data_IF_522326911547
#
_entry.id   IF_522326911547
#
_cell.length_a   1.000
_cell.length_b   1.000
_cell.length_c   1.000
_cell.angle_alpha   90.00
_cell.angle_beta   90.00
_cell.angle_gamma   90.00
#
_symmetry.space_group_name_H-M   'P 1'
#
loop_
_entity.id
_entity.type
_entity.pdbx_description
1 polymer ?
#
# COMPACT_ATOMS: atom_id res chain seq x y z
N UNK A 1 -2.52 -37.67 12.04
CA UNK A 1 -1.30 -36.48 11.52
C UNK A 1 -0.83 -36.05 12.77
N UNK A 2 0.38 -36.27 12.33
CA UNK A 2 1.53 -35.66 13.19
C UNK A 2 1.05 -33.50 13.43
N UNK A 3 1.56 -33.02 14.64
CA UNK A 3 1.14 -31.89 14.94
C UNK A 3 2.13 -31.21 13.85
N UNK A 4 2.97 -31.73 13.95
CA UNK A 4 4.04 -30.72 12.71
C UNK A 4 3.40 -30.39 11.29
N UNK A 5 2.69 -31.29 10.63
CA UNK A 5 1.97 -31.59 9.74
C UNK A 5 0.98 -30.43 9.18
N UNK A 6 0.24 -29.97 11.03
CA UNK A 6 -0.63 -29.37 10.75
C UNK A 6 -0.35 -27.94 10.91
N UNK A 7 1.72 -27.41 11.56
CA UNK A 7 1.69 -26.29 11.35
C UNK A 7 2.13 -25.93 10.05
N UNK A 8 3.18 -27.27 9.26
CA UNK A 8 3.24 -26.93 7.90
C UNK A 8 2.31 -26.30 6.90
N UNK A 9 0.99 -26.49 7.33
CA UNK A 9 -0.26 -26.29 6.42
C UNK A 9 -0.45 -24.62 6.77
N UNK A 10 -0.65 -24.55 8.01
CA UNK A 10 -0.93 -23.55 8.63
C UNK A 10 -0.33 -22.34 7.90
N UNK A 11 0.61 -22.27 7.87
CA UNK A 11 2.05 -21.39 7.66
C UNK A 11 2.32 -21.44 6.23
N UNK A 12 2.00 -22.37 5.69
CA UNK A 12 1.59 -22.54 4.04
C UNK A 12 0.13 -21.40 3.55
N UNK A 13 -0.74 -21.53 4.62
CA UNK A 13 -2.28 -21.23 3.76
C UNK A 13 -1.66 -19.17 4.34
N UNK A 14 -1.13 -18.70 5.37
CA UNK A 14 -0.77 -17.94 6.02
C UNK A 14 -0.09 -16.97 4.47
N UNK A 15 1.22 -18.01 3.81
CA UNK A 15 2.03 -17.13 2.59
C UNK A 15 1.06 -16.72 1.91
N UNK A 16 0.03 -17.68 1.62
CA UNK A 16 -0.63 -17.56 0.30
C UNK A 16 -1.35 -16.26 0.72
N UNK A 17 -1.79 -16.06 1.74
CA UNK A 17 -3.19 -15.55 2.18
C UNK A 17 -2.46 -13.92 2.21
N UNK A 18 -1.29 -14.00 2.79
CA UNK A 18 -0.13 -12.29 2.63
C UNK A 18 0.25 -12.23 1.15
N UNK A 19 0.71 -13.22 0.69
CA UNK A 19 0.75 -13.15 -1.65
C UNK A 19 -0.77 -12.38 -1.82
N UNK A 20 -1.95 -13.03 -1.52
CA UNK A 20 -2.96 -12.27 -2.05
C UNK A 20 -3.05 -10.66 -1.11
N UNK A 21 -2.85 -10.57 0.25
CA UNK A 21 -3.32 -9.15 0.59
C UNK A 21 -2.26 -8.13 -0.50
N UNK A 22 -1.12 -8.41 -0.82
CA UNK A 22 0.33 -7.63 -0.99
C UNK A 22 -0.73 -7.79 -2.69
N UNK A 23 -1.04 -8.24 -3.75
CA UNK A 23 -1.74 -8.64 -4.79
C UNK A 23 -2.91 -7.39 -4.73
N UNK A 24 -3.35 -7.31 -3.87
CA UNK A 24 -4.77 -6.73 -3.91
C UNK A 24 -4.35 -5.58 -3.31
N UNK A 25 -2.66 -5.27 -2.76
CA UNK A 25 -2.65 -3.54 -2.31
C UNK A 25 -2.53 -3.19 -3.84
N UNK A 26 -1.46 -3.79 -4.18
CA UNK A 26 -0.82 -2.89 -5.52
C UNK A 26 -1.62 -2.84 -6.65
N UNK A 27 -2.97 -3.63 -7.01
CA UNK A 27 -3.62 -3.06 -7.14
C UNK A 27 -4.80 -1.76 -6.85
N UNK A 28 -4.73 -1.86 -5.76
CA UNK A 28 -5.75 -0.53 -5.13
C UNK A 28 -4.55 0.77 -5.33
N UNK A 29 -2.91 0.78 -5.12
CA UNK A 29 -1.99 0.99 -5.14
C UNK A 29 -1.93 2.33 -6.89
N UNK A 30 -2.31 1.78 -7.99
CA UNK A 30 -2.78 1.68 -9.24
C UNK A 30 -3.79 2.62 -9.65
N UNK A 31 -4.85 1.99 -8.87
CA UNK A 31 -6.08 3.47 -9.24
C UNK A 31 -6.11 4.37 -8.17
N UNK A 32 -5.32 4.20 -6.81
CA UNK A 32 -5.34 5.19 -6.28
C UNK A 32 -4.20 6.19 -6.92
N UNK A 33 -3.21 5.86 -7.49
CA UNK A 33 -1.87 6.60 -8.34
C UNK A 33 -3.02 7.28 -9.25
N UNK A 34 -4.06 7.01 -10.09
CA UNK A 34 -5.00 7.49 -10.91
C UNK A 34 -5.77 8.52 -10.91
N UNK A 35 -6.33 8.46 -9.14
CA UNK A 35 -6.88 9.58 -8.18
C UNK A 35 -5.85 10.19 -7.97
N UNK A 36 -4.74 10.33 -7.53
CA UNK A 36 -3.73 11.06 -7.20
C UNK A 36 -3.46 12.19 -8.46
N UNK A 37 -3.28 11.05 -9.19
CA UNK A 37 -2.86 12.03 -10.61
C UNK A 37 -3.60 13.26 -10.91
N UNK A 38 -4.72 12.84 -11.44
CA UNK A 38 -6.05 13.52 -11.49
C UNK A 38 -6.07 14.78 -10.14
N UNK A 39 -6.42 14.58 -8.97
CA UNK A 39 -5.99 15.16 -8.09
C UNK A 39 -5.32 16.68 -8.27
N UNK A 40 -3.63 16.25 -8.60
CA UNK A 40 -2.77 16.84 -8.33
C UNK A 40 -3.32 17.83 -9.97
N UNK A 41 -3.63 17.23 -10.53
CA UNK A 41 -4.10 17.68 -12.20
C UNK A 41 -5.24 19.41 -11.79
N UNK A 42 -5.97 19.02 -11.03
CA UNK A 42 -7.17 19.63 -10.56
C UNK A 42 -7.02 21.09 -10.08
N UNK A 43 -6.29 20.83 -9.11
CA UNK A 43 -5.24 21.42 -8.21
C UNK A 43 -4.45 22.71 -9.03
N UNK A 44 -3.37 22.07 -9.67
CA UNK A 44 -2.88 23.21 -10.84
C UNK A 44 -3.90 23.92 -11.68
N UNK A 45 -5.09 23.33 -12.24
CA UNK A 45 -5.94 24.19 -13.02
C UNK A 45 -6.72 24.91 -12.02
N UNK A 46 -6.42 25.18 -10.81
CA UNK A 46 -6.83 25.55 -9.54
C UNK A 46 -6.10 27.11 -10.23
N UNK A 47 -4.45 26.79 -9.64
CA UNK A 47 -3.70 27.83 -9.53
C UNK A 47 -3.76 28.56 -11.33
N UNK A 48 -3.89 27.81 -12.23
CA UNK A 48 -4.01 29.11 -13.18
C UNK A 48 -5.46 29.38 -14.02
N UNK A 49 -6.71 29.69 -12.41
CA UNK A 49 -7.90 29.96 -12.94
C UNK A 49 -7.65 31.86 -12.85
N UNK A 50 -6.05 32.26 -12.74
CA UNK A 50 -6.73 33.81 -12.76
C UNK A 50 -5.81 33.95 -13.37
N UNK A 51 -5.27 33.12 -14.82
CA UNK A 51 -4.64 34.04 -15.88
C UNK A 51 -5.81 34.28 -16.88
N UNK A 52 -5.03 35.90 -17.03
CA UNK A 52 -5.71 36.42 -18.30
C UNK A 52 -6.36 35.46 -19.72
N UNK A 53 -5.14 34.71 -19.88
CA UNK A 53 -5.10 33.85 -20.93
C UNK A 53 -6.34 32.88 -21.04
N UNK A 54 -7.05 32.77 -19.50
CA UNK A 54 -8.43 31.73 -19.50
C UNK A 54 -9.45 32.83 -19.61
N UNK A 55 -9.75 33.67 -19.12
CA UNK A 55 -11.12 34.54 -19.33
C UNK A 55 -10.99 35.73 -19.96
N UNK A 56 -11.21 35.30 -20.98
CA UNK A 56 -11.78 36.23 -22.17
C UNK A 56 -12.44 37.27 -21.75
N UNK A 57 -12.27 38.79 -21.64
CA UNK A 57 -13.10 39.68 -21.37
C UNK A 57 -14.63 39.75 -21.92
N UNK A 58 -14.61 39.52 -23.10
CA UNK A 58 -15.92 39.19 -23.76
C UNK A 58 -16.81 37.40 -22.98
N UNK A 59 -16.02 36.83 -22.37
CA UNK A 59 -16.79 35.64 -21.92
C UNK A 59 -17.30 36.14 -20.81
N UNK A 60 -16.85 36.84 -19.87
CA UNK A 60 -17.10 37.75 -18.54
C UNK A 60 -18.40 38.36 -18.49
N UNK A 61 -18.35 39.10 -19.87
CA UNK A 61 -19.50 40.21 -20.25
C UNK A 61 -20.27 39.58 -20.36
N UNK A 62 -20.24 38.35 -20.89
CA UNK A 62 -21.73 37.58 -21.38
C UNK A 62 -21.93 36.66 -20.36
N UNK A 63 -20.99 36.51 -19.35
CA UNK A 63 -21.41 35.33 -18.44
C UNK A 63 -20.62 36.20 -16.88
N UNK A 64 -21.33 36.59 -16.27
CA UNK A 64 -20.81 37.45 -15.04
C UNK A 64 -20.29 36.21 -13.91
N UNK A 65 -20.89 35.44 -13.95
CA UNK A 65 -21.13 34.65 -12.88
C UNK A 65 -19.72 33.13 -13.55
N UNK A 66 -19.61 33.34 -14.41
CA UNK A 66 -18.48 31.77 -14.90
C UNK A 66 -17.61 31.65 -14.16
N UNK A 67 -16.68 32.24 -13.62
CA UNK A 67 -15.24 31.85 -13.01
C UNK A 67 -15.99 31.77 -11.44
N UNK A 68 -16.59 32.01 -10.73
CA UNK A 68 -16.99 31.63 -9.63
C UNK A 68 -18.04 30.12 -9.89
N UNK A 69 -18.56 30.03 -10.87
CA UNK A 69 -19.13 28.76 -11.52
C UNK A 69 -18.13 27.63 -11.41
N UNK A 70 -17.14 28.44 -12.20
CA UNK A 70 -15.72 27.12 -12.30
C UNK A 70 -14.85 26.93 -11.34
N UNK A 71 -14.94 27.91 -10.58
CA UNK A 71 -14.12 27.46 -9.16
C UNK A 71 -14.86 26.62 -8.42
N UNK A 72 -15.95 26.52 -8.08
CA UNK A 72 -16.99 26.14 -7.17
C UNK A 72 -16.94 24.58 -8.01
N UNK A 73 -17.29 24.56 -9.14
CA UNK A 73 -17.00 22.93 -10.21
C UNK A 73 -15.73 22.35 -9.53
N UNK A 74 -14.57 23.37 -10.08
CA UNK A 74 -13.49 22.05 -9.50
C UNK A 74 -13.15 22.05 -8.15
N UNK A 75 -13.26 23.27 -7.37
CA UNK A 75 -13.37 22.61 -5.92
C UNK A 75 -14.24 21.34 -5.30
N UNK A 76 -15.77 21.08 -5.75
CA UNK A 76 -15.83 20.02 -5.94
C UNK A 76 -15.67 18.84 -6.04
N UNK A 77 -15.03 18.90 -7.52
CA UNK A 77 -13.99 17.97 -8.08
C UNK A 77 -12.82 17.33 -7.23
N UNK A 78 -12.41 18.54 -7.06
CA UNK A 78 -10.84 18.45 -6.06
C UNK A 78 -11.34 17.72 -4.73
N UNK A 79 -12.71 17.95 -3.99
CA UNK A 79 -13.29 17.32 -2.93
C UNK A 79 -13.37 15.57 -3.29
N UNK A 80 -14.27 15.59 -4.20
CA UNK A 80 -14.80 13.76 -4.18
C UNK A 80 -13.67 13.21 -4.92
N UNK A 81 -12.71 13.74 -5.50
CA UNK A 81 -11.12 13.06 -5.99
C UNK A 81 -10.66 12.61 -4.78
N UNK A 82 -10.32 13.75 -4.02
CA UNK A 82 -9.89 13.72 -2.53
C UNK A 82 -10.38 12.41 -1.64
N UNK A 83 -11.46 12.33 -1.28
CA UNK A 83 -12.81 11.57 -0.72
C UNK A 83 -12.48 10.14 -1.57
N UNK A 84 -12.35 10.10 -3.04
CA UNK A 84 -12.19 8.87 -3.54
C UNK A 84 -11.21 8.15 -3.36
N UNK A 85 -9.63 8.84 -3.21
CA UNK A 85 -8.14 8.70 -2.55
C UNK A 85 -8.57 7.93 -1.55
N UNK A 86 -8.93 8.77 -0.93
CA UNK A 86 -8.88 8.38 1.17
C UNK A 86 -9.66 7.40 1.39
N UNK A 87 -10.80 6.74 0.64
CA UNK A 87 -11.20 5.85 0.26
C UNK A 87 -10.97 4.15 0.17
N UNK A 88 -9.69 4.61 -1.27
CA UNK A 88 -8.86 3.49 -1.38
C UNK A 88 -7.74 3.57 -0.64
N UNK A 89 -6.77 4.56 -0.07
CA UNK A 89 -6.15 4.29 1.17
C UNK A 89 -6.58 3.65 2.50
N UNK A 90 -7.97 3.83 3.03
CA UNK A 90 -8.93 3.09 3.54
C UNK A 90 -8.38 1.27 3.03
N UNK A 91 -8.92 1.35 1.93
CA UNK A 91 -8.68 -0.41 1.93
C UNK A 91 -7.60 -0.93 1.46
N UNK A 92 -6.04 0.28 1.41
CA UNK A 92 -4.69 -0.39 1.82
C UNK A 92 -4.66 -0.65 3.27
N UNK A 93 -5.29 -0.10 3.75
CA UNK A 93 -4.75 -0.26 5.40
C UNK A 93 -5.90 -1.60 5.87
N UNK A 94 -7.22 -1.66 5.16
CA UNK A 94 -7.64 -2.88 5.45
C UNK A 94 -6.73 -4.04 4.92
N UNK A 95 -5.49 -3.98 4.32
CA UNK A 95 -5.40 -5.46 3.48
C UNK A 95 -3.67 -5.18 4.27
N UNK A 96 -3.20 -3.98 4.84
CA UNK A 96 -2.34 -4.09 5.68
C UNK A 96 -2.41 -4.81 7.37
N UNK A 97 -3.95 -4.53 7.56
CA UNK A 97 -4.40 -4.81 9.15
C UNK A 97 -4.69 -6.88 8.96
N UNK A 98 -4.64 -7.20 7.27
CA UNK A 98 -4.94 -8.49 7.28
C UNK A 98 -3.53 -9.55 7.12
N UNK A 99 -2.25 -8.30 6.96
CA UNK A 99 -1.44 -8.86 6.86
C UNK A 99 -0.46 -8.96 8.21
N UNK A 100 -1.04 -8.22 9.00
CA UNK A 100 -0.27 -7.79 10.48
C UNK A 100 -1.23 -9.10 11.37
N UNK A 101 -2.38 -9.52 11.15
CA UNK A 101 -2.84 -10.52 11.61
C UNK A 101 -2.23 -11.51 11.42
N UNK A 102 -1.93 -11.87 10.05
CA UNK A 102 -1.13 -13.50 9.13
C UNK A 102 -0.17 -13.39 9.89
N UNK A 103 1.28 -12.42 9.67
CA UNK A 103 2.22 -12.17 10.66
C UNK A 103 1.88 -12.81 12.00
N UNK A 104 0.96 -12.11 12.89
CA UNK A 104 0.70 -12.70 14.44
C UNK A 104 0.31 -14.32 14.52
N UNK A 105 -0.22 -14.89 13.08
CA UNK A 105 -0.51 -16.24 12.67
C UNK A 105 0.50 -16.82 13.24
N UNK A 106 1.41 -16.10 11.93
CA UNK A 106 2.93 -16.66 11.94
C UNK A 106 3.57 -17.18 13.20
N UNK A 107 3.82 -15.74 13.89
CA UNK A 107 4.49 -16.04 15.05
C UNK A 107 3.69 -16.85 15.97
N UNK A 108 2.37 -16.79 16.26
CA UNK A 108 1.58 -17.83 17.32
C UNK A 108 1.84 -19.37 16.27
N UNK A 109 2.27 -19.46 15.19
CA UNK A 109 2.83 -21.04 15.13
C UNK A 109 4.35 -21.13 15.16
N UNK A 110 5.23 -20.40 15.61
CA UNK A 110 6.39 -20.37 15.96
C UNK A 110 6.42 -20.84 17.14
N UNK A 111 5.24 -20.07 18.26
CA UNK A 111 5.60 -20.06 19.55
C UNK A 111 5.15 -21.72 19.90
N UNK A 112 4.05 -22.12 19.28
CA UNK A 112 3.33 -23.12 19.71
C UNK A 112 4.15 -24.68 18.68
N UNK A 113 5.26 -24.27 18.00
CA UNK A 113 6.33 -24.93 17.85
C UNK A 113 7.35 -25.19 19.07
N UNK A 114 8.22 -24.27 19.07
CA UNK A 114 8.65 -24.44 20.05
C UNK A 114 8.03 -24.79 21.55
N UNK A 115 6.81 -24.67 21.64
CA UNK A 115 6.47 -25.42 23.03
C UNK A 115 6.11 -26.95 22.86
N UNK A 116 5.88 -27.19 21.71
CA UNK A 116 6.13 -29.23 21.28
C UNK A 116 6.50 -29.31 21.17
N UNK A 117 8.13 -28.91 20.35
CA UNK A 117 9.34 -29.45 20.00
C UNK A 117 10.65 -28.93 20.87
N UNK A 118 10.63 -27.96 21.40
CA UNK A 118 11.81 -27.45 22.19
C UNK A 118 11.80 -25.93 21.37
N UNK A 119 13.03 -25.10 22.08
CA UNK A 119 13.07 -23.74 21.61
C UNK A 119 14.34 -23.92 20.31
N UNK A 120 15.35 -24.76 20.58
CA UNK A 120 16.35 -25.53 19.77
C UNK A 120 15.68 -26.01 18.34
N UNK A 121 14.29 -26.67 18.61
CA UNK A 121 13.69 -27.09 17.24
C UNK A 121 13.13 -25.77 16.29
N UNK A 122 12.70 -25.43 16.95
CA UNK A 122 11.64 -24.04 16.40
C UNK A 122 12.93 -23.13 15.87
N UNK A 123 14.03 -22.73 15.97
CA UNK A 123 14.97 -22.14 15.72
C UNK A 123 16.03 -22.34 14.83
N UNK A 124 16.22 -23.83 14.50
CA UNK A 124 17.17 -24.53 14.01
C UNK A 124 16.87 -25.81 13.27
N UNK A 125 15.90 -26.12 13.19
CA UNK A 125 15.14 -27.40 12.50
C UNK A 125 14.54 -26.72 11.12
N UNK A 126 14.67 -27.16 10.03
CA UNK A 126 13.99 -26.68 9.30
C UNK A 126 12.81 -27.50 8.85
N UNK A 127 11.63 -26.12 9.09
CA UNK A 127 10.18 -26.34 8.56
C UNK A 127 9.67 -27.42 7.84
N UNK A 128 10.47 -27.62 6.48
CA UNK A 128 10.14 -27.89 4.58
C UNK A 128 11.03 -28.53 4.76
N UNK A 129 11.83 -27.47 3.48
CA UNK A 129 13.78 -28.36 3.25
C UNK A 129 14.59 -27.32 3.46
N UNK A 130 14.62 -26.75 3.93
CA UNK A 130 16.19 -25.73 4.27
C UNK A 130 16.24 -24.72 5.44
N UNK A 131 14.94 -24.21 5.42
CA UNK A 131 14.46 -23.20 6.18
C UNK A 131 13.63 -23.82 7.82
N UNK A 132 14.43 -23.20 8.86
CA UNK A 132 13.43 -22.92 10.27
C UNK A 132 12.32 -22.04 10.12
N UNK A 133 11.19 -22.35 10.90
CA UNK A 133 10.04 -21.18 10.81
C UNK A 133 10.40 -20.08 11.50
N UNK A 134 11.65 -19.84 12.03
CA UNK A 134 12.00 -18.78 12.70
C UNK A 134 12.35 -17.64 11.47
N UNK A 135 13.34 -18.24 10.23
CA UNK A 135 13.66 -17.62 9.48
C UNK A 135 12.20 -16.76 8.33
N UNK A 136 10.80 -17.21 8.44
CA UNK A 136 9.79 -17.12 8.04
C UNK A 136 9.53 -15.86 8.62
N UNK A 137 9.59 -16.14 9.61
CA UNK A 137 8.79 -15.20 11.10
C UNK A 137 9.58 -13.98 10.74
N UNK A 138 10.58 -14.11 11.09
CA UNK A 138 11.66 -12.78 10.55
C UNK A 138 11.14 -12.17 9.41
N UNK A 139 11.16 -12.75 8.27
CA UNK A 139 11.34 -12.30 7.01
C UNK A 139 9.84 -11.68 6.60
N UNK A 140 8.70 -12.57 7.35
CA UNK A 140 7.49 -11.83 6.97
C UNK A 140 7.36 -10.79 7.61
N UNK A 141 7.75 -10.85 9.24
CA UNK A 141 7.89 -9.31 10.30
C UNK A 141 8.98 -8.07 9.24
N UNK A 142 9.94 -8.37 8.76
CA UNK A 142 10.39 -7.19 8.13
C UNK A 142 9.69 -6.95 6.32
N UNK A 143 9.00 -7.69 5.85
CA UNK A 143 7.89 -7.70 5.05
C UNK A 143 6.90 -6.47 5.28
N UNK A 144 6.18 -6.77 6.38
CA UNK A 144 5.14 -5.75 7.44
C UNK A 144 5.60 -4.44 7.71
N UNK A 145 6.93 -4.55 8.19
CA UNK A 145 7.13 -3.39 8.35
C UNK A 145 7.29 -2.36 7.03
N UNK A 146 8.08 -3.03 6.36
CA UNK A 146 7.94 -1.91 4.87
C UNK A 146 6.59 -1.60 4.69
N UNK A 147 5.61 -2.56 4.65
CA UNK A 147 4.28 -2.41 3.84
C UNK A 147 3.69 -0.82 5.28
N UNK A 148 3.88 -1.22 6.33
CA UNK A 148 3.50 -0.37 7.57
C UNK A 148 4.11 0.86 7.28
N UNK A 149 5.93 1.31 6.88
CA UNK A 149 5.98 2.59 6.51
C UNK A 149 5.62 3.13 5.14
N UNK A 150 5.44 2.02 3.86
CA UNK A 150 4.37 3.01 2.93
C UNK A 150 3.40 3.07 3.12
N UNK A 151 2.68 2.18 3.93
CA UNK A 151 1.51 3.04 4.02
C UNK A 151 1.09 4.69 4.77
N UNK A 152 1.90 4.59 6.07
CA UNK A 152 2.32 6.10 6.66
C UNK A 152 2.82 6.84 5.70
N UNK A 153 4.00 6.69 4.28
CA UNK A 153 4.20 7.51 3.49
C UNK A 153 3.01 7.94 2.58
N UNK A 154 1.62 6.96 2.70
CA UNK A 154 0.56 7.26 1.47
C UNK A 154 -0.28 8.21 2.53
N UNK A 155 -0.31 7.61 4.02
CA UNK A 155 -1.19 8.86 4.65
C UNK A 155 -0.79 10.51 4.50
N UNK A 156 0.55 10.78 4.74
CA UNK A 156 1.06 11.56 4.43
C UNK A 156 0.32 12.44 3.46
N UNK A 157 0.92 11.35 2.65
CA UNK A 157 0.48 12.08 1.35
C UNK A 157 -1.08 12.47 0.57
N UNK A 158 -2.04 11.59 1.29
CA UNK A 158 -3.32 12.37 1.37
C UNK A 158 -3.77 13.12 2.51
N UNK A 159 -3.04 13.96 3.43
CA UNK A 159 -3.16 15.00 4.33
C UNK A 159 -3.49 16.29 4.08
N UNK A 160 -3.70 16.86 4.98
CA UNK A 160 -3.52 18.27 4.40
C UNK A 160 -2.61 19.19 4.02
N UNK A 161 -1.01 18.16 4.15
CA UNK A 161 -0.34 18.68 3.79
C UNK A 161 0.22 18.20 2.53
N UNK A 162 -0.55 16.90 1.82
CA UNK A 162 -0.20 16.24 1.04
C UNK A 162 -0.74 17.08 -0.61
N UNK A 163 -1.18 15.81 -1.27
CA UNK A 163 -1.61 15.97 -3.12
C UNK A 163 -2.67 16.91 -2.59
N UNK A 164 -3.91 17.35 -2.23
CA UNK A 164 -4.84 18.43 -2.14
C UNK A 164 -4.87 19.93 -2.07
N UNK A 165 -3.12 19.83 -1.63
CA UNK A 165 -2.97 21.47 -1.06
C UNK A 165 -1.42 21.43 -2.45
N UNK A 166 -1.20 20.71 -2.25
CA UNK A 166 -0.31 21.05 -3.10
C UNK A 166 0.22 22.62 -4.14
N UNK A 167 1.44 23.49 -4.04
CA UNK A 167 0.89 24.56 -4.55
C UNK A 167 1.46 24.93 -6.13
N UNK A 168 2.44 23.98 -6.58
CA UNK A 168 2.77 24.58 -7.96
C UNK A 168 2.73 22.71 -8.82
N UNK A 169 3.29 22.69 -9.86
CA UNK A 169 3.53 21.41 -11.05
C UNK A 169 4.63 20.22 -10.27
N UNK A 170 5.33 21.22 -9.92
CA UNK A 170 6.74 20.45 -9.61
C UNK A 170 6.44 19.84 -8.22
N UNK A 171 5.82 20.76 -7.18
CA UNK A 171 5.66 19.79 -5.70
C UNK A 171 4.82 18.34 -6.31
N UNK A 172 3.24 18.90 -6.89
CA UNK A 172 2.74 17.63 -7.21
C UNK A 172 3.43 16.52 -8.15
N UNK A 173 4.45 16.79 -9.26
CA UNK A 173 4.92 15.74 -9.36
C UNK A 173 5.88 15.00 -8.47
N UNK A 174 6.97 15.47 -7.60
CA UNK A 174 7.46 15.08 -6.73
C UNK A 174 6.87 14.88 -5.28
N UNK A 175 5.29 14.63 -5.31
CA UNK A 175 4.56 13.61 -4.29
C UNK A 175 3.61 12.63 -4.95
N UNK A 176 3.52 13.27 -6.92
CA UNK A 176 3.15 11.73 -7.11
C UNK A 176 4.12 10.74 -7.10
N UNK A 177 5.63 11.21 -7.71
CA UNK A 177 6.34 10.21 -7.63
C UNK A 177 7.03 9.50 -6.72
N UNK A 178 6.80 10.15 -5.24
CA UNK A 178 6.78 9.15 -4.11
C UNK A 178 5.64 7.96 -4.33
N UNK A 179 4.34 8.55 -4.50
CA UNK A 179 2.99 7.36 -4.56
C UNK A 179 3.27 6.39 -5.24
N UNK A 180 4.29 6.71 -6.65
CA UNK A 180 4.21 5.43 -7.64
C UNK A 180 5.68 4.76 -7.54
N UNK A 181 6.73 5.26 -6.76
CA UNK A 181 7.74 4.80 -6.71
C UNK A 181 7.56 3.50 -5.60
N UNK A 182 6.86 4.20 -4.62
CA UNK A 182 6.91 2.76 -3.17
C UNK A 182 8.05 2.90 -2.14
N UNK A 183 8.79 4.17 -2.13
CA UNK A 183 10.06 4.36 -1.56
C UNK A 183 10.82 2.98 -0.07
N UNK A 184 9.24 3.02 0.08
CA UNK A 184 9.71 1.63 1.57
C UNK A 184 9.70 0.48 0.83
N UNK A 185 9.28 0.05 -0.09
CA UNK A 185 9.15 -1.12 -0.39
C UNK A 185 9.86 -1.76 -1.01
N UNK A 186 10.52 -2.58 -0.56
CA UNK A 186 12.46 -3.19 -1.26
C UNK A 186 11.33 -4.44 -2.20
N UNK A 187 11.84 -4.12 -3.58
CA UNK A 187 10.86 -4.93 -4.01
C UNK A 187 12.14 -6.03 -4.26
N UNK A 188 13.42 -6.13 -3.82
CA UNK A 188 14.37 -7.38 -4.09
C UNK A 188 13.98 -8.12 -2.81
N UNK A 189 13.81 -8.23 -1.87
CA UNK A 189 13.59 -8.49 -0.11
C UNK A 189 12.10 -9.04 -0.40
N UNK A 190 11.24 -8.15 -1.28
CA UNK A 190 9.72 -9.26 -1.39
C UNK A 190 9.93 -10.32 -2.42
N UNK A 191 10.49 -10.31 -3.63
CA UNK A 191 10.70 -10.96 -4.24
C UNK A 191 11.43 -12.36 -3.83
N UNK A 192 12.72 -12.16 -2.80
CA UNK A 192 13.46 -13.26 -2.38
C UNK A 192 12.49 -13.76 -1.24
N UNK A 193 11.46 -13.15 -0.64
CA UNK A 193 10.28 -14.09 0.52
C UNK A 193 9.73 -15.08 -0.47
N UNK A 194 9.25 -14.48 -1.61
CA UNK A 194 8.40 -15.00 -2.63
C UNK A 194 9.20 -16.40 -3.01
N UNK A 195 10.55 -16.18 -4.08
CA UNK A 195 11.08 -17.59 -4.22
C UNK A 195 11.35 -18.41 -3.46
N UNK A 196 11.74 -18.19 -1.82
CA UNK A 196 12.00 -18.49 -0.83
C UNK A 196 10.92 -19.97 -0.55
N UNK A 197 9.48 -19.03 -0.44
CA UNK A 197 8.53 -19.93 0.31
C UNK A 197 7.87 -20.84 -1.06
N UNK A 198 8.23 -20.31 -2.49
CA UNK A 198 7.88 -21.10 -3.74
C UNK A 198 8.52 -22.78 -3.65
N UNK A 199 9.76 -22.29 -3.18
CA UNK A 199 10.91 -23.36 -2.98
C UNK A 199 10.66 -24.26 -2.24
N UNK A 200 10.59 -23.40 -0.90
CA UNK A 200 10.84 -24.43 0.59
C UNK A 200 9.40 -25.24 0.89
N UNK A 201 7.70 -24.86 0.30
CA UNK A 201 6.97 -25.39 0.54
C UNK A 201 6.22 -26.16 -0.82
N UNK A 202 6.80 -26.35 -1.98
CA UNK A 202 7.05 -27.22 -2.95
C UNK A 202 7.27 -28.44 -2.92
N UNK A 203 7.83 -28.46 -1.58
CA UNK A 203 8.36 -30.07 -1.44
C UNK A 203 6.92 -31.19 -0.62
N UNK A 204 6.05 -30.40 -0.35
CA UNK A 204 4.75 -30.63 0.43
C UNK A 204 3.73 -30.87 -0.87
N UNK A 205 3.95 -30.95 -2.14
CA UNK A 205 2.97 -31.60 -3.15
C UNK A 205 2.86 -33.06 -3.41
#
# INVERSE_FOLDING_TARGET
>A
MSQLGTIQRRVQTIFFDIGRARKIWDELNSDAFTLANALVNSKIQQGYADDIAYWHPALTQALPDIRERHEQKLEIKINDTNEALTMLAKKMHTQLSKMENQVKQLEDNYQRLADLYGQDFADSKPLYATCPLLNFVERANNMLDMYKAEYKSKELLISNSGLRNCKNNDEGLVLLSVWLNQPNLRTKELKDLDELCDIEMSVIN
#
